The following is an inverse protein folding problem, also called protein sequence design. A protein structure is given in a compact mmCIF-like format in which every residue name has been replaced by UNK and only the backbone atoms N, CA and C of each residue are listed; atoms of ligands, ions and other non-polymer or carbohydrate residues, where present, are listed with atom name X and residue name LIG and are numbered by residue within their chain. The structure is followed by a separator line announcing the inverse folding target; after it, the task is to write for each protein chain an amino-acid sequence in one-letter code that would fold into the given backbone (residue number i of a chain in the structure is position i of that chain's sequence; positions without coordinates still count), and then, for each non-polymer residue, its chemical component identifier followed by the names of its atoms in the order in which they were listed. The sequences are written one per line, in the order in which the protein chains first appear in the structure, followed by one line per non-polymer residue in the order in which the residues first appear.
data_IF_784675447480
#
_entry.id   IF_784675447480
#
_cell.length_a   1.000
_cell.length_b   1.000
_cell.length_c   1.000
_cell.angle_alpha   90.00
_cell.angle_beta   90.00
_cell.angle_gamma   90.00
#
_symmetry.space_group_name_H-M   'P 1'
#
loop_
_entity.id
_entity.type
_entity.pdbx_description
1 polymer ?
#
# COMPACT_ATOMS: atom_id res chain seq x y z
N UNK A 1 10.06 53.98 -37.83
CA UNK A 1 10.26 52.61 -37.88
C UNK A 1 10.43 52.25 -36.70
N UNK A 2 9.56 51.22 -35.70
CA UNK A 2 9.48 50.86 -33.93
C UNK A 2 9.26 52.05 -32.74
N UNK A 3 8.23 51.44 -32.57
CA UNK A 3 7.87 52.54 -31.43
C UNK A 3 7.71 51.16 -30.66
N UNK A 4 8.33 51.03 -29.55
CA UNK A 4 8.48 50.09 -28.29
C UNK A 4 6.77 49.98 -27.73
N UNK A 5 5.99 49.14 -27.57
CA UNK A 5 4.98 49.09 -26.82
C UNK A 5 4.82 48.79 -25.38
N UNK A 6 4.72 49.44 -24.63
CA UNK A 6 4.72 48.80 -23.28
C UNK A 6 3.69 48.74 -22.93
N UNK A 7 3.39 47.06 -22.72
CA UNK A 7 2.67 46.38 -21.86
C UNK A 7 2.25 47.08 -20.78
N UNK A 8 0.77 47.11 -20.64
CA UNK A 8 0.18 47.31 -19.03
C UNK A 8 0.14 46.61 -18.39
N UNK A 9 0.09 47.09 -17.24
CA UNK A 9 0.25 46.08 -15.95
C UNK A 9 -0.64 45.49 -15.88
N UNK A 10 -0.14 43.95 -15.41
CA UNK A 10 -1.36 42.48 -14.87
C UNK A 10 -2.30 42.93 -13.56
N UNK A 11 -3.14 43.40 -14.32
CA UNK A 11 -4.48 43.18 -13.18
C UNK A 11 -4.75 42.07 -12.14
N UNK A 12 -4.40 42.59 -11.22
CA UNK A 12 -4.51 41.79 -10.28
C UNK A 12 -6.10 41.51 -10.06
N UNK A 13 -6.41 39.87 -10.26
CA UNK A 13 -7.93 39.56 -10.31
C UNK A 13 -8.47 39.99 -9.10
N UNK A 14 -9.05 41.24 -8.73
CA UNK A 14 -9.94 41.46 -8.27
C UNK A 14 -11.07 40.08 -7.69
N UNK A 15 -10.97 39.40 -6.41
CA UNK A 15 -11.79 38.70 -5.81
C UNK A 15 -13.41 39.64 -5.64
N UNK A 16 -14.12 39.32 -7.12
CA UNK A 16 -15.23 39.50 -6.80
C UNK A 16 -15.90 39.09 -5.55
N UNK A 17 -16.31 39.49 -4.80
CA UNK A 17 -17.30 38.97 -3.47
C UNK A 17 -18.05 38.87 -4.51
N UNK A 18 -18.79 37.86 -4.41
CA UNK A 18 -19.82 37.13 -5.34
C UNK A 18 -20.86 37.35 -3.50
N UNK A 19 -21.77 37.96 -3.54
CA UNK A 19 -22.64 38.17 -2.61
C UNK A 19 -23.77 37.34 -3.00
N UNK A 20 -23.99 36.17 -2.45
CA UNK A 20 -25.23 35.30 -2.30
C UNK A 20 -26.38 36.03 -2.43
N UNK A 21 -27.16 36.03 -3.43
CA UNK A 21 -28.75 36.37 -2.41
C UNK A 21 -29.28 35.63 -2.12
N UNK A 22 -29.92 35.91 -0.52
CA UNK A 22 -30.29 35.19 0.19
C UNK A 22 -31.56 34.14 -0.21
N UNK A 23 -31.49 32.88 -0.76
CA UNK A 23 -32.59 31.87 -0.81
C UNK A 23 -33.31 31.81 -0.51
N UNK A 24 -34.43 32.22 -1.28
CA UNK A 24 -35.96 32.47 -0.50
C UNK A 24 -36.49 31.02 -0.04
N UNK A 25 -36.37 29.56 -0.49
CA UNK A 25 -36.76 28.61 -0.04
C UNK A 25 -35.45 27.77 -0.18
N UNK A 26 -34.51 27.61 1.06
CA UNK A 26 -33.29 27.00 0.96
C UNK A 26 -33.39 25.36 0.93
N UNK A 27 -34.47 25.14 1.44
CA UNK A 27 -34.89 23.76 0.92
C UNK A 27 -33.92 22.99 1.66
N UNK A 28 -32.94 22.07 1.29
CA UNK A 28 -32.10 21.42 1.76
C UNK A 28 -30.86 22.14 1.43
N UNK A 29 -30.09 22.44 2.55
CA UNK A 29 -28.85 23.58 2.80
C UNK A 29 -27.88 22.80 2.06
N UNK A 30 -27.68 21.57 1.54
CA UNK A 30 -26.62 21.09 0.92
C UNK A 30 -26.40 21.56 -0.08
N UNK A 31 -27.42 21.70 -0.77
CA UNK A 31 -27.61 21.92 -2.39
C UNK A 31 -28.33 23.40 -2.67
N UNK A 32 -28.43 24.35 -2.00
CA UNK A 32 -28.36 25.57 -1.77
C UNK A 32 -27.59 26.54 -1.87
N UNK A 33 -26.19 25.97 -1.67
CA UNK A 33 -24.90 26.31 -1.59
C UNK A 33 -24.56 27.43 -0.33
N UNK A 34 -25.30 27.36 0.36
CA UNK A 34 -25.66 28.22 1.78
C UNK A 34 -24.69 27.87 3.03
N UNK A 35 -24.00 27.00 2.81
CA UNK A 35 -23.14 26.20 3.46
C UNK A 35 -21.59 26.09 3.02
N UNK A 36 -20.60 26.57 3.56
CA UNK A 36 -19.51 27.02 3.29
C UNK A 36 -18.73 25.11 2.33
N UNK A 37 -17.87 25.10 1.39
CA UNK A 37 -17.70 24.06 0.85
C UNK A 37 -16.76 23.61 2.11
N UNK A 38 -15.91 23.83 3.30
CA UNK A 38 -14.87 23.69 4.14
C UNK A 38 -16.16 22.80 5.23
N UNK A 39 -17.55 23.14 5.16
CA UNK A 39 -18.55 22.56 6.00
C UNK A 39 -18.89 21.15 5.46
N UNK A 40 -18.92 20.95 4.14
CA UNK A 40 -19.44 19.79 3.58
C UNK A 40 -18.45 18.80 2.94
N UNK A 41 -17.34 18.69 3.97
CA UNK A 41 -16.52 17.92 3.87
C UNK A 41 -16.50 16.50 4.40
N UNK A 42 -16.53 15.93 4.09
CA UNK A 42 -16.43 14.25 4.95
C UNK A 42 -14.86 14.18 5.79
N UNK A 43 -14.91 14.56 6.89
CA UNK A 43 -13.53 14.57 8.01
C UNK A 43 -13.32 13.03 8.56
N UNK A 44 -12.54 12.50 8.22
CA UNK A 44 -11.98 10.92 9.40
C UNK A 44 -10.75 11.43 9.53
N UNK A 45 -9.89 11.20 10.26
CA UNK A 45 -8.75 11.32 10.65
C UNK A 45 -7.54 10.86 9.78
N UNK A 46 -8.38 9.33 9.10
CA UNK A 46 -7.31 8.61 8.62
C UNK A 46 -7.29 8.63 6.85
N UNK A 47 -8.68 9.63 6.29
CA UNK A 47 -9.15 9.39 5.18
C UNK A 47 -9.14 10.83 4.35
N UNK A 48 -8.61 11.12 3.52
CA UNK A 48 -8.79 12.47 2.93
C UNK A 48 -10.06 13.02 2.71
N UNK A 49 -10.41 14.05 3.21
CA UNK A 49 -11.23 15.01 2.99
C UNK A 49 -12.02 15.28 1.55
N UNK A 50 -13.11 15.01 1.43
CA UNK A 50 -14.27 14.78 0.37
C UNK A 50 -15.35 15.60 0.40
N UNK A 51 -15.41 16.97 -0.35
CA UNK A 51 -16.96 17.02 -0.48
C UNK A 51 -18.15 16.35 -1.11
N UNK A 52 -19.03 16.08 0.25
CA UNK A 52 -20.08 15.34 0.22
C UNK A 52 -21.02 15.18 -1.37
N UNK A 53 -21.14 16.48 -2.41
CA UNK A 53 -21.34 16.73 -3.33
C UNK A 53 -20.57 15.45 -4.19
N UNK A 54 -19.25 15.09 -3.83
CA UNK A 54 -18.66 14.49 -4.93
C UNK A 54 -18.18 12.86 -4.35
N UNK A 55 -19.19 12.67 -3.15
CA UNK A 55 -19.28 11.34 -2.91
C UNK A 55 -19.96 10.36 -3.56
N UNK A 56 -18.48 9.17 -3.83
CA UNK A 56 -19.31 8.13 -4.78
C UNK A 56 -19.29 7.22 -3.67
N UNK A 57 -19.58 5.80 -4.18
CA UNK A 57 -19.70 4.65 -3.52
C UNK A 57 -18.44 4.12 -2.98
N UNK A 58 -17.24 4.15 -4.09
CA UNK A 58 -16.25 3.96 -3.54
C UNK A 58 -15.47 4.32 -2.53
N UNK A 59 -16.01 5.74 -2.20
CA UNK A 59 -15.53 6.43 -1.19
C UNK A 59 -15.97 5.79 0.46
N UNK A 60 -16.93 4.42 0.22
CA UNK A 60 -17.30 4.01 1.50
C UNK A 60 -16.10 3.10 1.73
N UNK A 61 -15.51 2.66 1.01
CA UNK A 61 -13.57 2.06 1.45
C UNK A 61 -12.59 2.16 2.28
N UNK A 62 -12.69 1.83 3.50
CA UNK A 62 -11.63 2.85 4.55
C UNK A 62 -12.13 3.87 5.04
N UNK A 63 -13.33 4.12 5.36
CA UNK A 63 -14.25 4.89 5.73
C UNK A 63 -14.55 4.78 7.15
N UNK A 64 -14.27 3.51 7.34
CA UNK A 64 -14.55 2.93 9.12
C UNK A 64 -13.58 3.02 9.90
N UNK A 65 -12.84 3.67 10.63
CA UNK A 65 -11.86 3.78 11.77
C UNK A 65 -11.68 2.27 12.08
N UNK A 66 -10.47 1.59 12.06
CA UNK A 66 -10.11 0.00 12.61
C UNK A 66 -10.64 0.17 14.32
N UNK A 67 -10.83 -0.67 14.92
CA UNK A 67 -11.29 -0.73 16.31
C UNK A 67 -10.21 -1.86 16.94
N UNK A 68 -9.77 -1.31 18.01
CA UNK A 68 -9.10 -3.05 18.77
C UNK A 68 -9.73 -3.87 18.62
N UNK A 69 -11.31 -4.04 18.74
CA UNK A 69 -12.63 -4.98 18.47
C UNK A 69 -12.02 -6.16 17.05
N UNK A 70 -12.01 -4.88 16.15
CA UNK A 70 -11.56 -5.50 14.69
C UNK A 70 -10.70 -6.56 14.11
N UNK A 71 -9.80 -5.89 15.67
CA UNK A 71 -8.26 -6.98 14.70
C UNK A 71 -7.58 -8.16 15.35
N UNK A 72 -7.52 -9.19 14.78
CA UNK A 72 -7.49 -10.90 14.87
C UNK A 72 -6.50 -10.77 16.61
N UNK A 73 -6.85 -11.49 17.00
CA UNK A 73 -6.31 -12.38 18.52
C UNK A 73 -4.84 -12.78 17.95
N UNK A 74 -4.40 -12.98 16.66
CA UNK A 74 -3.22 -13.92 16.64
C UNK A 74 -3.14 -13.17 15.52
N UNK A 75 -2.16 -13.24 14.79
CA UNK A 75 -1.18 -13.00 13.38
C UNK A 75 -0.50 -14.17 13.11
N UNK A 76 -0.39 -14.67 12.13
CA UNK A 76 0.76 -15.60 11.44
C UNK A 76 1.22 -15.85 10.45
N UNK A 77 2.52 -14.57 10.35
CA UNK A 77 2.64 -13.92 9.27
C UNK A 77 3.29 -15.25 8.81
N UNK A 78 3.33 -15.62 6.94
CA UNK A 78 4.42 -16.84 6.62
C UNK A 78 5.71 -16.30 6.17
N UNK A 79 6.32 -16.58 6.91
CA UNK A 79 8.02 -16.52 7.09
C UNK A 79 8.46 -17.24 5.81
N UNK A 80 8.89 -16.78 4.65
CA UNK A 80 9.98 -17.59 3.47
C UNK A 80 11.53 -17.29 3.41
N UNK A 81 12.11 -16.81 4.52
CA UNK A 81 13.20 -16.45 4.56
C UNK A 81 14.04 -17.51 4.40
N UNK A 82 14.07 -18.83 5.02
CA UNK A 82 14.51 -20.00 4.64
C UNK A 82 14.84 -20.78 3.75
N UNK A 83 13.49 -20.39 2.69
CA UNK A 83 12.87 -20.70 1.04
C UNK A 83 13.70 -20.02 0.38
N UNK A 84 13.61 -18.58 0.49
CA UNK A 84 14.09 -17.27 0.09
C UNK A 84 15.54 -17.81 -0.45
N UNK A 85 16.37 -17.98 0.92
CA UNK A 85 17.68 -18.66 1.36
C UNK A 85 18.09 -19.77 0.59
N UNK A 86 17.30 -20.35 0.05
CA UNK A 86 17.27 -21.96 -0.72
C UNK A 86 17.37 -21.69 -2.28
N UNK A 87 16.62 -20.92 -2.16
CA UNK A 87 16.78 -20.20 -4.15
C UNK A 87 17.96 -19.48 -4.64
N UNK A 88 18.49 -18.54 -3.31
CA UNK A 88 19.49 -18.08 -3.52
C UNK A 88 20.88 -18.94 -4.31
N UNK A 89 21.07 -20.03 -3.27
CA UNK A 89 21.89 -21.33 -3.43
C UNK A 89 21.59 -21.43 -4.48
N UNK A 90 20.84 -21.61 -5.38
CA UNK A 90 20.56 -22.19 -7.10
C UNK A 90 20.19 -23.73 -6.58
N UNK A 91 20.21 -24.62 -7.74
CA UNK A 91 20.10 -25.77 -8.31
C UNK A 91 21.07 -27.02 -7.39
N UNK A 92 20.70 -27.71 -6.66
CA UNK A 92 21.66 -28.92 -5.91
C UNK A 92 22.61 -29.69 -7.42
N UNK A 93 23.67 -29.65 -7.73
CA UNK A 93 24.30 -30.37 -8.31
C UNK A 93 25.25 -31.91 -7.74
N UNK A 94 24.69 -32.53 -7.84
CA UNK A 94 25.55 -34.04 -7.76
C UNK A 94 26.65 -34.36 -8.45
N UNK A 95 27.86 -33.84 -8.37
CA UNK A 95 28.78 -34.06 -9.13
C UNK A 95 29.89 -35.11 -8.08
N UNK A 96 29.58 -35.91 -7.34
CA UNK A 96 29.90 -36.39 -6.27
C UNK A 96 30.15 -38.07 -7.15
N UNK A 97 31.68 -38.63 -6.78
CA UNK A 97 31.89 -39.74 -6.90
C UNK A 97 31.53 -40.83 -5.63
N UNK A 98 31.19 -42.14 -6.33
CA UNK A 98 30.53 -43.08 -4.81
C UNK A 98 31.93 -43.32 -4.45
N UNK A 99 32.25 -42.88 -3.23
CA UNK A 99 33.54 -43.59 -2.24
C UNK A 99 32.51 -44.49 -1.33
N UNK A 100 31.67 -44.91 -1.46
CA UNK A 100 31.01 -46.03 -0.38
C UNK A 100 31.20 -47.10 -0.53
N UNK A 101 32.41 -47.68 0.84
CA UNK A 101 33.26 -49.22 0.40
C UNK A 101 31.95 -50.11 0.51
N UNK A 102 31.69 -51.49 -0.21
CA UNK A 102 31.16 -52.23 -0.65
C UNK A 102 31.35 -52.83 1.06
N UNK A 103 30.01 -53.09 1.73
CA UNK A 103 29.86 -53.97 2.88
C UNK A 103 29.43 -55.11 2.88
N UNK A 104 30.08 -56.42 2.70
CA UNK A 104 30.01 -58.09 3.33
C UNK A 104 29.05 -57.43 3.94
N UNK A 105 27.83 -58.71 3.57
CA UNK A 105 27.18 -59.64 4.65
C UNK A 105 27.29 -60.18 5.78
N UNK A 106 28.53 -60.42 5.19
CA UNK A 106 29.19 -61.57 6.19
C UNK A 106 30.17 -60.68 7.04
N UNK A 107 30.18 -60.89 8.46
CA UNK A 107 30.95 -60.10 9.21
C UNK A 107 32.50 -60.76 8.95
N UNK A 108 33.34 -59.33 7.94
CA UNK A 108 34.99 -59.31 8.28
C UNK A 108 34.78 -59.34 9.96
N UNK A 109 35.93 -60.35 10.46
CA UNK A 109 36.24 -60.49 11.66
C UNK A 109 37.76 -60.00 10.82
N UNK A 110 38.28 -58.61 12.05
CA UNK A 110 39.50 -57.69 11.38
C UNK A 110 40.73 -58.75 11.35
N UNK A 111 40.68 -60.11 11.51
CA UNK A 111 41.90 -60.68 12.57
C UNK A 111 42.33 -61.86 11.21
N UNK A 112 42.02 -62.14 9.57
CA UNK A 112 42.92 -62.95 8.90
C UNK A 112 43.73 -62.16 8.22
N UNK A 113 44.55 -62.13 7.68
CA UNK A 113 45.81 -61.66 7.53
C UNK A 113 46.95 -60.40 8.02
N UNK A 114 47.42 -60.49 8.43
CA UNK A 114 49.05 -60.64 8.03
C UNK A 114 49.57 -61.98 8.92
N UNK A 115 49.48 -62.57 7.80
CA UNK A 115 50.21 -63.68 7.41
C UNK A 115 51.12 -63.97 5.97
N UNK A 116 51.95 -62.85 5.89
CA UNK A 116 53.47 -63.78 5.35
C UNK A 116 52.70 -62.67 3.82
#
# INVERSE_FOLDING_TARGET
MTSEEKMPPRTTAKESSFQWLPCANPGNPVFSCMLDAKTLTTSNFLTKPQLLLYKTSSCEYGNIPPTSQMVPCKFYPRDNSFTNHLFACGLTEFNCINTGVDRSKVYDHPDVMNLL
#
